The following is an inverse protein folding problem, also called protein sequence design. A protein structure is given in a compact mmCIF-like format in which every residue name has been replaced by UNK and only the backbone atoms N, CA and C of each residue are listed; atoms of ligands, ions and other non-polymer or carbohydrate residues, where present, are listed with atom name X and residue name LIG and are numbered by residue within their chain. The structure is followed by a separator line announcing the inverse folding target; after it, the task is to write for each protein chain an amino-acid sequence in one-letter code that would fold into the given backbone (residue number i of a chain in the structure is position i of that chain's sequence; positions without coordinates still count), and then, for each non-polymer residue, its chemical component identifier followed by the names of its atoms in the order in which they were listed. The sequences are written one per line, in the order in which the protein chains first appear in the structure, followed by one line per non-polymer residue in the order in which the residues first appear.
data_IF_844475293710
#
_entry.id   IF_844475293710
#
_cell.length_a   1.000
_cell.length_b   1.000
_cell.length_c   1.000
_cell.angle_alpha   90.00
_cell.angle_beta   90.00
_cell.angle_gamma   90.00
#
_symmetry.space_group_name_H-M   'P 1'
#
loop_
_entity.id
_entity.type
_entity.pdbx_description
1 polymer ?
#
# COMPACT_ATOMS: atom_id res chain seq x y z
N UNK A 1 -54.54 10.57 -4.14
CA UNK A 1 -55.22 11.30 -4.35
C UNK A 1 -55.75 12.50 -2.98
N UNK A 2 -55.81 13.75 -3.20
CA UNK A 2 -56.52 14.69 -2.56
C UNK A 2 -57.12 14.87 -1.53
N UNK A 3 -57.04 15.30 -0.52
CA UNK A 3 -56.37 16.61 -0.21
C UNK A 3 -56.49 17.16 1.24
N UNK A 4 -55.71 17.68 2.30
CA UNK A 4 -55.88 18.57 3.02
C UNK A 4 -57.03 18.93 3.99
N UNK A 5 -56.00 19.56 5.38
CA UNK A 5 -56.54 20.40 6.52
C UNK A 5 -57.03 19.96 7.74
N UNK A 6 -56.74 20.17 8.91
CA UNK A 6 -56.85 21.59 9.46
C UNK A 6 -56.50 21.26 11.11
N UNK A 7 -55.37 22.41 11.50
CA UNK A 7 -55.52 22.73 12.87
C UNK A 7 -56.58 22.86 13.84
N UNK A 8 -55.63 22.74 15.46
CA UNK A 8 -56.54 22.90 16.68
C UNK A 8 -55.13 23.00 17.67
N UNK A 9 -54.47 24.04 18.15
CA UNK A 9 -54.55 25.06 19.20
C UNK A 9 -55.48 24.76 20.33
N UNK A 10 -55.12 24.85 21.54
CA UNK A 10 -53.87 25.15 21.90
C UNK A 10 -54.09 25.24 23.67
N UNK A 11 -53.07 25.35 24.74
CA UNK A 11 -53.14 25.87 26.12
C UNK A 11 -53.89 24.56 27.17
N UNK A 12 -52.22 24.88 28.16
CA UNK A 12 -52.80 24.87 29.49
C UNK A 12 -51.47 25.24 30.54
N UNK A 13 -51.71 26.44 30.83
CA UNK A 13 -50.44 27.01 32.41
C UNK A 13 -49.81 25.85 33.03
N UNK A 14 -48.54 26.55 33.91
CA UNK A 14 -48.42 26.74 34.86
C UNK A 14 -46.55 26.25 34.72
N UNK A 15 -45.29 26.87 35.59
CA UNK A 15 -45.18 28.03 36.41
C UNK A 15 -44.69 27.73 37.63
N UNK A 16 -43.45 28.20 37.45
CA UNK A 16 -42.55 28.14 39.02
C UNK A 16 -41.10 28.87 38.83
N UNK A 17 -40.54 29.29 39.30
CA UNK A 17 -39.69 30.60 38.89
C UNK A 17 -38.02 29.97 39.43
N UNK A 18 -37.01 30.66 38.51
CA UNK A 18 -35.75 30.92 39.69
C UNK A 18 -35.13 32.32 38.66
N UNK A 19 -34.62 32.82 39.18
CA UNK A 19 -34.32 34.29 39.00
C UNK A 19 -32.74 34.22 38.95
N UNK A 20 -32.14 34.72 37.73
CA UNK A 20 -30.86 35.08 38.06
C UNK A 20 -30.74 36.07 36.71
N UNK A 21 -30.63 37.42 36.84
CA UNK A 21 -29.63 38.31 35.97
C UNK A 21 -28.60 38.18 35.31
N UNK A 22 -27.74 38.76 34.36
CA UNK A 22 -26.93 39.50 34.21
C UNK A 22 -26.52 39.39 32.99
N UNK A 23 -26.61 40.68 32.12
CA UNK A 23 -25.99 41.47 30.59
C UNK A 23 -25.84 40.34 29.62
N UNK A 24 -25.90 41.06 28.18
CA UNK A 24 -25.71 40.76 26.54
C UNK A 24 -26.40 41.09 26.17
N UNK A 25 -26.20 42.13 25.59
CA UNK A 25 -27.03 42.87 24.33
C UNK A 25 -26.21 42.35 22.89
N UNK A 26 -26.50 41.72 22.16
CA UNK A 26 -26.12 42.53 20.38
C UNK A 26 -26.93 41.36 19.57
N UNK A 27 -28.25 41.29 18.91
CA UNK A 27 -28.84 40.88 17.68
C UNK A 27 -27.80 41.71 16.87
N UNK A 28 -27.03 40.79 16.17
CA UNK A 28 -27.03 41.23 14.54
C UNK A 28 -27.43 40.98 13.57
N UNK A 29 -28.07 42.33 13.44
CA UNK A 29 -28.86 42.20 12.02
C UNK A 29 -27.76 41.22 10.69
N UNK A 30 -28.66 40.42 10.26
CA UNK A 30 -27.73 39.66 8.95
C UNK A 30 -28.16 40.70 8.05
N UNK A 31 -27.14 41.42 7.51
CA UNK A 31 -26.72 42.14 6.25
C UNK A 31 -27.25 41.55 5.43
N UNK A 32 -27.96 41.77 4.30
CA UNK A 32 -27.97 41.33 3.20
C UNK A 32 -26.70 41.52 2.27
N UNK A 33 -26.40 40.57 2.40
CA UNK A 33 -25.46 40.29 1.32
C UNK A 33 -25.61 40.53 -0.40
N UNK A 34 -25.26 41.80 -0.73
CA UNK A 34 -25.44 41.95 -2.07
C UNK A 34 -24.65 41.07 -3.48
N UNK A 35 -26.09 40.99 -3.97
CA UNK A 35 -25.56 39.77 -5.46
C UNK A 35 -24.08 39.55 -5.81
N UNK A 36 -23.58 41.16 -5.86
CA UNK A 36 -22.47 41.57 -6.24
C UNK A 36 -21.31 40.79 -5.65
N UNK A 37 -21.15 40.80 -3.85
CA UNK A 37 -20.49 40.03 -3.15
C UNK A 37 -20.46 38.53 -3.11
N UNK A 38 -21.51 37.89 -3.77
CA UNK A 38 -21.71 36.46 -4.26
C UNK A 38 -20.77 36.16 -5.54
N UNK A 39 -21.31 36.91 -6.52
CA UNK A 39 -20.35 36.85 -7.66
C UNK A 39 -19.23 37.10 -7.62
N UNK A 40 -18.54 37.94 -7.23
CA UNK A 40 -17.58 38.23 -6.86
C UNK A 40 -16.44 37.13 -6.26
N UNK A 41 -17.14 36.63 -4.91
CA UNK A 41 -16.43 34.85 -4.74
C UNK A 41 -16.51 33.99 -5.54
N UNK A 42 -17.45 33.98 -6.20
CA UNK A 42 -17.89 33.03 -7.14
C UNK A 42 -16.63 33.14 -8.20
N UNK A 43 -16.57 34.16 -8.51
CA UNK A 43 -15.24 34.17 -9.43
C UNK A 43 -13.67 34.37 -9.31
N UNK A 44 -13.68 34.51 -7.77
CA UNK A 44 -12.49 34.08 -7.19
C UNK A 44 -12.22 32.67 -7.22
N UNK A 45 -13.56 32.06 -6.98
CA UNK A 45 -13.21 30.58 -6.61
C UNK A 45 -13.47 29.99 -8.64
N UNK A 46 -13.59 30.15 -9.27
CA UNK A 46 -13.53 29.89 -10.89
C UNK A 46 -12.32 29.85 -11.01
N UNK A 47 -11.17 30.72 -10.94
CA UNK A 47 -10.17 31.46 -11.11
C UNK A 47 -9.29 30.85 -9.81
N UNK A 48 -9.64 30.12 -9.03
CA UNK A 48 -8.81 29.61 -8.26
C UNK A 48 -8.79 27.99 -8.56
N UNK A 49 -9.96 27.51 -9.17
CA UNK A 49 -10.22 26.13 -10.12
C UNK A 49 -9.46 26.23 -11.14
N UNK A 50 -9.08 27.12 -11.87
CA UNK A 50 -8.74 27.09 -13.14
C UNK A 50 -7.07 27.25 -13.30
N UNK A 51 -6.46 27.59 -11.81
CA UNK A 51 -5.23 27.76 -11.90
C UNK A 51 -4.22 26.85 -11.69
N UNK A 52 -5.05 25.83 -10.59
CA UNK A 52 -4.06 23.78 -10.70
C UNK A 52 -4.68 23.04 -11.98
N UNK A 53 -5.39 23.54 -13.16
CA UNK A 53 -5.57 22.89 -14.41
C UNK A 53 -4.47 22.92 -15.38
N UNK A 54 -3.51 23.65 -14.83
CA UNK A 54 -2.69 23.96 -16.10
C UNK A 54 -1.12 23.48 -15.51
N UNK A 55 -0.74 23.07 -13.95
CA UNK A 55 0.51 22.92 -13.44
C UNK A 55 0.08 21.00 -13.15
N UNK A 56 -0.35 20.40 -12.94
CA UNK A 56 -0.41 19.38 -12.62
C UNK A 56 -0.01 18.40 -13.71
N UNK A 57 0.16 18.91 -14.92
CA UNK A 57 0.98 17.86 -15.79
C UNK A 57 2.69 17.60 -16.24
N UNK A 58 3.05 18.54 -15.34
CA UNK A 58 4.67 18.62 -15.19
C UNK A 58 5.73 18.08 -13.97
N UNK A 59 4.79 18.02 -13.22
CA UNK A 59 5.88 17.48 -11.93
C UNK A 59 5.60 16.24 -11.61
N UNK A 60 4.95 15.28 -12.03
CA UNK A 60 4.72 14.07 -11.59
C UNK A 60 5.46 13.01 -12.87
N UNK A 61 6.04 13.43 -14.29
CA UNK A 61 6.85 12.83 -15.37
C UNK A 61 8.12 13.55 -15.51
N UNK A 62 8.55 14.45 -14.70
CA UNK A 62 9.90 14.22 -14.73
C UNK A 62 10.86 13.13 -14.16
N UNK A 63 10.66 12.46 -13.43
CA UNK A 63 11.35 10.90 -13.79
C UNK A 63 11.96 11.03 -14.71
N UNK A 64 13.07 11.95 -14.87
CA UNK A 64 13.64 12.34 -16.37
C UNK A 64 15.03 10.45 -16.41
N UNK A 65 14.30 9.69 -16.98
CA UNK A 65 15.60 8.79 -17.31
C UNK A 65 16.77 9.34 -17.74
N UNK A 66 17.66 10.08 -16.43
CA UNK A 66 18.83 10.17 -16.20
C UNK A 66 19.39 8.58 -17.23
N UNK A 67 19.71 8.84 -18.24
CA UNK A 67 21.20 8.41 -19.20
C UNK A 67 22.25 9.08 -18.78
N UNK A 68 22.67 9.90 -17.35
CA UNK A 68 23.85 10.53 -17.46
C UNK A 68 25.11 9.79 -17.21
N UNK A 69 25.52 9.38 -18.72
CA UNK A 69 26.72 8.78 -19.35
C UNK A 69 27.45 9.29 -18.38
N UNK A 70 27.98 8.59 -17.16
CA UNK A 70 29.39 9.70 -16.67
C UNK A 70 30.36 9.11 -17.04
N UNK A 71 31.32 9.57 -18.00
CA UNK A 71 32.74 9.12 -18.62
C UNK A 71 33.18 9.23 -17.38
N UNK A 72 33.53 8.65 -16.08
CA UNK A 72 34.40 8.56 -15.67
C UNK A 72 35.33 8.17 -15.94
N UNK A 73 36.35 7.80 -16.09
CA UNK A 73 37.22 7.05 -16.80
C UNK A 73 37.98 6.83 -14.93
N UNK A 74 37.73 5.72 -14.43
CA UNK A 74 37.98 4.99 -13.30
C UNK A 74 38.26 3.57 -13.77
N UNK A 75 38.95 3.01 -13.75
CA UNK A 75 39.35 1.57 -14.16
C UNK A 75 39.05 1.13 -12.79
N UNK A 76 37.72 0.67 -12.79
CA UNK A 76 37.43 -0.38 -11.95
C UNK A 76 36.73 -1.56 -12.67
N UNK A 77 37.19 -2.94 -12.40
CA UNK A 77 36.56 -3.94 -12.51
C UNK A 77 34.92 -3.74 -13.02
N UNK A 78 34.02 -3.25 -13.83
CA UNK A 78 32.40 -3.90 -13.79
C UNK A 78 32.06 -4.81 -13.58
N UNK A 79 31.31 -4.78 -11.83
CA UNK A 79 30.75 -6.51 -11.54
C UNK A 79 30.24 -6.75 -13.12
N UNK A 80 30.11 -7.70 -13.92
CA UNK A 80 29.08 -7.62 -14.51
C UNK A 80 27.91 -8.65 -13.67
N UNK A 81 26.69 -7.22 -13.75
CA UNK A 81 25.52 -7.78 -13.21
C UNK A 81 24.80 -8.88 -13.73
N UNK A 82 24.47 -10.42 -13.50
CA UNK A 82 23.85 -10.96 -14.33
C UNK A 82 22.55 -10.56 -14.75
N UNK A 83 22.45 -10.72 -16.34
CA UNK A 83 21.38 -10.68 -17.25
C UNK A 83 20.66 -11.55 -16.84
N UNK A 84 19.34 -11.11 -17.71
CA UNK A 84 17.78 -12.02 -17.69
C UNK A 84 17.08 -12.01 -18.88
N UNK A 85 17.30 -12.26 -19.77
CA UNK A 85 16.98 -11.49 -21.22
C UNK A 85 15.64 -12.64 -21.35
N UNK A 86 14.54 -11.76 -21.69
CA UNK A 86 13.36 -12.50 -22.16
C UNK A 86 13.15 -12.51 -23.62
N UNK A 87 13.24 -14.12 -24.21
CA UNK A 87 12.69 -14.38 -25.40
C UNK A 87 11.33 -14.48 -25.57
N UNK A 88 10.77 -13.22 -26.28
CA UNK A 88 9.30 -13.66 -26.71
C UNK A 88 9.24 -13.14 -27.85
N UNK A 89 8.96 -14.63 -28.22
CA UNK A 89 8.21 -14.26 -29.90
C UNK A 89 6.79 -13.69 -30.23
N UNK A 90 6.93 -13.17 -31.31
CA UNK A 90 5.65 -12.63 -31.64
C UNK A 90 4.76 -13.37 -32.41
N UNK A 91 3.54 -13.23 -31.77
CA UNK A 91 2.43 -13.94 -32.35
C UNK A 91 1.42 -14.23 -31.22
N UNK A 92 -0.13 -14.13 -31.67
CA UNK A 92 -1.39 -13.62 -30.59
C UNK A 92 -1.56 -15.10 -30.07
N UNK A 93 -1.46 -16.18 -30.92
CA UNK A 93 -1.79 -17.70 -29.65
C UNK A 93 -0.53 -18.58 -29.31
N UNK A 94 0.79 -18.04 -29.24
CA UNK A 94 1.67 -18.94 -28.63
C UNK A 94 1.82 -18.70 -27.57
N UNK A 95 1.49 -19.89 -26.09
CA UNK A 95 1.94 -19.93 -25.14
C UNK A 95 3.45 -19.86 -25.40
N UNK A 96 3.60 -18.41 -24.45
CA UNK A 96 5.06 -18.45 -23.95
C UNK A 96 5.61 -18.54 -22.82
N UNK A 97 6.71 -19.93 -22.77
CA UNK A 97 7.10 -19.90 -21.20
C UNK A 97 8.74 -19.18 -21.65
N UNK A 98 9.17 -19.04 -20.07
CA UNK A 98 10.56 -18.05 -20.15
C UNK A 98 11.11 -19.36 -20.60
N UNK A 99 12.70 -19.51 -20.89
CA UNK A 99 13.79 -20.58 -21.26
C UNK A 99 14.03 -20.98 -19.44
N UNK A 100 14.47 -21.84 -19.55
CA UNK A 100 15.03 -22.37 -18.12
C UNK A 100 16.52 -22.89 -18.21
N UNK A 101 16.79 -21.90 -18.59
CA UNK A 101 18.04 -21.94 -18.86
C UNK A 101 19.34 -21.28 -18.03
N UNK A 102 18.15 -20.16 -17.38
CA UNK A 102 18.85 -19.48 -16.06
C UNK A 102 19.42 -20.12 -15.23
N UNK A 103 20.24 -19.77 -14.26
CA UNK A 103 21.83 -20.04 -13.55
C UNK A 103 20.66 -20.76 -12.33
N UNK A 104 21.35 -22.18 -11.81
CA UNK A 104 20.10 -22.55 -10.27
C UNK A 104 21.29 -22.26 -9.29
N UNK A 105 22.32 -21.61 -9.15
CA UNK A 105 23.04 -21.38 -8.27
C UNK A 105 23.56 -19.92 -8.36
N UNK A 106 23.40 -19.02 -7.28
CA UNK A 106 23.64 -17.66 -7.32
C UNK A 106 25.37 -18.07 -6.33
N UNK A 107 26.39 -17.58 -8.58
CA UNK A 107 27.47 -17.20 -7.23
C UNK A 107 27.59 -15.32 -8.23
N UNK A 108 28.10 -14.45 -7.10
CA UNK A 108 28.40 -13.18 -7.29
C UNK A 108 29.45 -12.78 -8.20
N UNK A 109 30.34 -11.97 -8.66
CA UNK A 109 31.10 -12.00 -9.95
C UNK A 109 32.15 -11.63 -8.68
N UNK A 110 32.28 -11.10 -7.76
CA UNK A 110 32.98 -10.56 -6.64
C UNK A 110 32.78 -10.74 -5.03
N UNK A 111 33.25 -11.48 -4.44
CA UNK A 111 33.22 -11.81 -2.80
C UNK A 111 33.61 -10.78 -1.83
N UNK A 112 34.54 -10.26 -2.79
CA UNK A 112 36.02 -8.35 -2.02
C UNK A 112 34.82 -7.33 -2.01
N UNK A 113 33.93 -7.82 -1.10
CA UNK A 113 32.56 -6.37 -0.81
C UNK A 113 33.54 -6.27 0.53
N UNK A 114 33.88 -4.91 0.46
CA UNK A 114 34.58 -4.34 1.81
C UNK A 114 33.59 -4.42 3.24
N UNK A 115 34.64 -4.92 4.28
CA UNK A 115 32.77 -5.88 5.66
C UNK A 115 32.71 -4.73 6.37
N UNK A 116 32.98 -3.39 5.70
CA UNK A 116 32.49 -2.01 6.81
C UNK A 116 31.02 -1.83 5.72
N UNK A 117 30.47 -2.47 4.93
CA UNK A 117 28.45 -2.22 5.45
C UNK A 117 28.10 -2.12 6.37
N UNK A 118 27.15 -1.62 7.08
CA UNK A 118 26.53 -1.22 8.19
C UNK A 118 25.13 -2.28 7.13
N UNK A 119 24.14 -2.72 7.53
CA UNK A 119 22.78 -2.74 7.41
C UNK A 119 21.83 -1.43 7.10
N UNK A 120 21.52 -1.26 6.39
CA UNK A 120 20.96 -0.29 5.98
C UNK A 120 19.55 0.37 7.17
N UNK A 121 19.09 1.05 8.08
CA UNK A 121 18.32 1.14 9.07
C UNK A 121 16.93 0.76 8.53
N UNK A 122 16.67 0.69 7.54
CA UNK A 122 15.10 0.32 7.45
C UNK A 122 14.97 -0.73 7.33
N UNK A 123 15.83 -1.84 7.16
CA UNK A 123 16.08 -3.48 7.63
C UNK A 123 15.35 -3.72 8.42
N UNK A 124 15.96 -2.74 9.88
CA UNK A 124 15.51 -3.42 11.04
C UNK A 124 13.63 -3.74 11.25
N UNK A 125 13.20 -2.69 10.24
CA UNK A 125 11.55 -2.77 10.26
C UNK A 125 11.49 -4.82 9.84
N UNK A 126 11.78 -5.03 9.28
CA UNK A 126 11.85 -6.68 9.07
C UNK A 126 11.37 -7.44 10.43
N UNK A 127 12.80 -7.07 11.46
CA UNK A 127 12.58 -7.27 12.66
C UNK A 127 11.61 -7.41 13.72
N UNK A 128 10.56 -6.00 13.52
CA UNK A 128 10.16 -5.28 14.28
C UNK A 128 8.78 -6.21 13.44
N UNK A 129 8.30 -5.89 12.23
CA UNK A 129 6.87 -6.64 11.14
C UNK A 129 7.51 -8.26 11.60
N UNK A 130 8.12 -8.98 12.46
CA UNK A 130 7.87 -10.37 12.28
C UNK A 130 7.88 -10.68 13.60
N UNK A 131 8.98 -9.58 14.69
CA UNK A 131 8.66 -9.56 16.23
C UNK A 131 7.30 -10.69 17.18
N UNK A 132 5.73 -10.36 16.26
CA UNK A 132 5.46 -11.28 17.45
C UNK A 132 5.01 -12.77 17.28
N UNK A 133 5.92 -13.09 16.46
CA UNK A 133 6.26 -14.70 15.91
C UNK A 133 7.50 -14.92 16.51
N UNK A 134 8.25 -14.41 16.95
CA UNK A 134 10.01 -14.66 17.20
C UNK A 134 10.16 -15.50 18.30
N UNK A 135 9.37 -15.61 19.04
CA UNK A 135 9.41 -16.34 20.21
C UNK A 135 8.16 -18.00 19.79
N UNK A 136 7.54 -17.82 19.47
CA UNK A 136 6.01 -18.96 19.45
C UNK A 136 6.44 -18.84 17.96
N UNK A 137 6.81 -18.75 16.83
CA UNK A 137 7.16 -18.97 15.56
C UNK A 137 5.49 -18.68 15.18
N UNK A 138 5.22 -19.89 13.63
CA UNK A 138 4.26 -19.63 12.62
C UNK A 138 3.92 -20.53 12.69
N UNK A 139 2.46 -21.03 12.93
CA UNK A 139 1.55 -22.17 12.96
C UNK A 139 1.20 -22.35 11.75
N UNK A 140 0.38 -23.69 11.13
CA UNK A 140 -0.15 -23.66 10.07
C UNK A 140 -1.68 -23.36 10.40
N UNK A 141 -2.34 -23.16 11.27
CA UNK A 141 -3.62 -22.41 11.81
C UNK A 141 -3.53 -21.01 11.82
N UNK A 142 -2.60 -20.27 12.25
CA UNK A 142 -2.31 -19.30 11.94
C UNK A 142 -2.50 -18.78 10.74
N UNK A 143 -1.55 -19.54 9.51
CA UNK A 143 -1.70 -19.41 8.16
C UNK A 143 -3.05 -19.65 7.68
N UNK A 144 -3.53 -20.72 8.38
CA UNK A 144 -5.00 -20.60 7.70
C UNK A 144 -6.25 -19.68 8.02
N UNK A 145 -5.62 -19.58 9.01
CA UNK A 145 -6.78 -17.94 9.33
C UNK A 145 -6.28 -16.87 8.76
N UNK A 146 -5.66 -16.78 8.19
CA UNK A 146 -5.11 -15.37 7.35
C UNK A 146 -6.28 -15.79 5.70
N UNK A 147 -6.52 -16.95 5.27
CA UNK A 147 -7.02 -17.37 4.14
C UNK A 147 -8.58 -16.33 3.96
N UNK A 148 -9.33 -15.86 4.87
CA UNK A 148 -10.63 -15.44 4.78
C UNK A 148 -10.14 -13.75 4.54
N UNK A 149 -8.97 -13.49 5.18
CA UNK A 149 -8.41 -12.06 4.51
C UNK A 149 -7.09 -11.53 3.82
N UNK A 150 -7.19 -13.00 3.16
CA UNK A 150 -5.81 -12.97 1.81
C UNK A 150 -6.71 -12.94 0.59
N UNK A 151 -5.75 -12.47 -0.29
CA UNK A 151 -6.02 -12.50 -1.85
C UNK A 151 -5.26 -13.28 -2.87
N UNK A 152 -4.34 -13.93 -2.34
CA UNK A 152 -3.29 -14.73 -2.78
C UNK A 152 -2.44 -15.70 -1.33
N UNK A 153 -2.18 -16.85 -1.76
CA UNK A 153 -1.40 -17.64 -0.88
C UNK A 153 -0.32 -17.94 -1.96
N UNK A 154 1.05 -17.63 -1.58
CA UNK A 154 2.02 -18.24 -2.56
C UNK A 154 2.77 -19.34 -1.64
N UNK A 155 3.43 -20.40 -2.53
CA UNK A 155 3.88 -20.85 -1.78
C UNK A 155 5.21 -20.93 -2.72
N UNK A 156 6.86 -20.97 -1.83
CA UNK A 156 8.12 -21.12 -2.80
C UNK A 156 8.35 -22.78 -2.28
N UNK A 157 8.43 -23.11 -2.93
CA UNK A 157 9.33 -25.07 -2.78
C UNK A 157 9.88 -25.76 -3.89
N UNK A 158 11.06 -25.83 -3.79
CA UNK A 158 12.37 -25.84 -4.81
C UNK A 158 12.14 -24.85 -5.52
N UNK A 159 12.70 -23.40 -5.01
CA UNK A 159 12.61 -22.70 -6.11
C UNK A 159 11.58 -22.84 -7.28
N UNK A 160 10.47 -23.05 -6.74
CA UNK A 160 9.19 -23.09 -8.02
C UNK A 160 7.79 -22.19 -6.83
N UNK A 161 7.70 -21.09 -7.45
CA UNK A 161 6.59 -20.15 -7.15
C UNK A 161 5.04 -21.48 -7.13
N UNK A 162 4.31 -21.49 -6.19
CA UNK A 162 3.02 -21.66 -6.49
C UNK A 162 2.07 -20.78 -5.71
N UNK A 163 0.58 -20.46 -6.74
CA UNK A 163 -0.76 -19.41 -6.38
C UNK A 163 -1.45 -20.01 -6.33
N UNK A 164 -2.44 -19.51 -5.47
CA UNK A 164 -3.64 -20.21 -5.18
C UNK A 164 -4.81 -18.68 -4.74
N UNK A 165 -5.28 -18.15 -6.01
CA UNK A 165 -6.41 -17.18 -5.79
C UNK A 165 -7.14 -17.34 -4.69
N UNK A 166 -7.66 -16.40 -3.76
CA UNK A 166 -8.99 -16.13 -2.83
C UNK A 166 -9.83 -15.54 -3.25
N UNK A 167 -9.54 -14.52 -3.48
CA UNK A 167 -10.13 -13.30 -3.75
C UNK A 167 -9.56 -12.66 -5.09
N UNK A 168 -10.22 -11.38 -5.75
CA UNK A 168 -9.84 -10.31 -6.54
C UNK A 168 -8.89 -9.50 -6.18
N UNK A 169 -7.92 -9.05 -6.47
CA UNK A 169 -7.28 -8.13 -6.13
C UNK A 169 -7.42 -7.09 -6.50
N UNK A 170 -7.45 -6.11 -6.23
CA UNK A 170 -7.67 -4.52 -6.69
C UNK A 170 -6.97 -4.60 -8.21
N UNK A 171 -6.98 -3.89 -8.79
CA UNK A 171 -6.17 -3.91 -10.07
C UNK A 171 -5.41 -4.89 -10.69
N UNK A 172 -4.07 -4.48 -10.64
CA UNK A 172 -2.89 -5.91 -11.36
C UNK A 172 -1.65 -5.72 -10.09
N UNK A 173 -2.38 -5.19 -9.10
CA UNK A 173 -1.37 -5.30 -7.93
C UNK A 173 -0.81 -6.88 -7.23
N UNK A 174 -1.77 -7.94 -7.39
CA UNK A 174 -1.18 -8.98 -7.89
C UNK A 174 -0.12 -9.33 -8.51
N UNK A 175 -0.42 -9.02 -9.78
CA UNK A 175 0.22 -9.49 -10.83
C UNK A 175 1.90 -8.95 -10.61
N UNK A 176 1.60 -8.04 -10.18
CA UNK A 176 3.19 -7.28 -10.11
C UNK A 176 3.97 -7.25 -8.57
N UNK A 177 3.37 -7.72 -7.97
CA UNK A 177 3.91 -8.16 -6.56
C UNK A 177 4.61 -9.75 -6.86
N UNK A 178 3.89 -10.68 -7.08
CA UNK A 178 3.98 -11.71 -8.06
C UNK A 178 5.36 -11.83 -9.27
N UNK A 179 5.33 -10.60 -10.17
CA UNK A 179 6.38 -10.53 -11.03
C UNK A 179 8.02 -10.00 -10.27
N UNK A 180 7.56 -9.47 -9.30
CA UNK A 180 8.72 -8.91 -8.29
C UNK A 180 9.08 -10.44 -7.72
N UNK A 181 8.86 -11.17 -7.16
CA UNK A 181 8.95 -12.22 -6.68
C UNK A 181 9.65 -13.25 -6.96
N UNK A 182 9.05 -13.20 -8.64
CA UNK A 182 9.21 -14.28 -9.86
C UNK A 182 10.82 -13.22 -10.16
N UNK A 183 10.76 -11.95 -10.29
CA UNK A 183 12.79 -11.47 -10.04
C UNK A 183 13.28 -12.07 -9.45
N UNK A 184 13.16 -12.37 -8.17
CA UNK A 184 14.08 -12.32 -6.94
C UNK A 184 14.24 -13.49 -7.08
N UNK A 185 13.24 -14.67 -7.54
CA UNK A 185 13.78 -16.13 -7.96
C UNK A 185 15.20 -16.32 -8.39
N UNK A 186 14.71 -15.62 -9.94
CA UNK A 186 15.69 -15.51 -10.80
C UNK A 186 17.54 -14.98 -10.25
N UNK A 187 17.37 -13.90 -9.58
CA UNK A 187 18.41 -13.28 -9.25
C UNK A 187 19.09 -13.91 -8.08
N UNK A 188 18.71 -14.63 -7.38
CA UNK A 188 18.52 -14.97 -6.13
C UNK A 188 18.58 -16.98 -6.09
N UNK A 189 18.73 -17.58 -7.07
CA UNK A 189 18.53 -19.06 -7.55
C UNK A 189 18.95 -19.52 -6.05
N UNK A 190 18.05 -20.74 -5.55
CA UNK A 190 18.81 -21.92 -4.64
C UNK A 190 18.86 -20.81 -2.75
N UNK A 191 18.88 -19.14 -2.74
CA UNK A 191 18.84 -18.53 -1.55
C UNK A 191 17.85 -18.26 -0.95
N UNK A 192 16.00 -18.33 -1.80
CA UNK A 192 14.92 -17.76 -1.29
C UNK A 192 14.70 -19.75 -0.64
N UNK A 193 14.27 -19.97 0.63
CA UNK A 193 13.97 -21.03 1.17
C UNK A 193 12.51 -21.54 0.98
N UNK A 194 12.25 -22.64 1.11
CA UNK A 194 10.72 -22.91 0.93
C UNK A 194 9.97 -22.81 2.41
N UNK A 195 8.74 -21.59 1.73
CA UNK A 195 8.22 -20.67 2.23
C UNK A 195 6.40 -20.94 1.82
N UNK A 196 5.97 -20.17 2.84
CA UNK A 196 4.58 -20.12 2.35
C UNK A 196 4.26 -18.72 2.98
N UNK A 197 3.43 -17.67 2.48
CA UNK A 197 2.86 -16.46 2.54
C UNK A 197 1.67 -16.18 2.26
N UNK A 198 0.84 -15.01 2.91
CA UNK A 198 -0.50 -15.04 2.51
C UNK A 198 -0.55 -13.25 2.38
N UNK A 199 -1.17 -13.15 0.84
CA UNK A 199 -0.81 -11.87 0.72
C UNK A 199 -2.18 -10.72 0.82
N UNK A 200 -2.58 -9.47 1.13
CA UNK A 200 -3.70 -8.69 1.14
C UNK A 200 -3.15 -7.56 0.20
N UNK A 201 -3.77 -7.54 -0.91
CA UNK A 201 -3.32 -6.33 -1.93
C UNK A 201 -4.02 -5.07 -1.99
N UNK A 202 -5.25 -5.23 -0.84
CA UNK A 202 -5.72 -3.58 -0.09
C UNK A 202 -4.79 -2.72 0.67
N UNK A 203 -5.14 -1.69 0.51
CA UNK A 203 -4.26 0.20 0.59
C UNK A 203 -4.24 -0.43 2.73
N UNK A 204 -5.57 -0.36 3.03
CA UNK A 204 -6.09 -0.34 4.76
C UNK A 204 -5.14 -1.73 5.27
N UNK A 205 -4.15 -1.49 6.73
CA UNK A 205 -4.00 -2.48 7.55
C UNK A 205 -5.54 -3.10 7.81
N UNK A 206 -5.07 -4.80 8.33
CA UNK A 206 -6.43 -5.25 8.35
C UNK A 206 -6.10 -6.34 9.68
N UNK A 207 -4.97 -6.40 10.45
CA UNK A 207 -4.38 -7.36 11.58
C UNK A 207 -4.79 -6.20 12.54
N UNK A 208 -5.95 -5.87 13.59
CA UNK A 208 -5.62 -5.29 14.59
C UNK A 208 -4.84 -5.17 15.72
N UNK A 209 -3.82 -4.68 15.73
CA UNK A 209 -2.75 -5.84 17.31
C UNK A 209 -3.59 -5.37 18.42
N UNK A 210 -4.46 -4.69 19.09
CA UNK A 210 -5.45 -4.83 20.36
C UNK A 210 -6.28 -6.25 20.08
N UNK A 211 -6.13 -7.13 19.25
CA UNK A 211 -7.44 -8.12 18.95
C UNK A 211 -6.39 -9.46 19.32
N UNK A 212 -4.92 -8.86 19.56
CA UNK A 212 -3.93 -10.14 19.88
C UNK A 212 -3.17 -10.02 21.41
N UNK A 213 -3.76 -9.46 22.17
CA UNK A 213 -2.80 -8.95 23.12
C UNK A 213 -3.07 -9.90 24.51
N UNK A 214 -3.44 -10.90 24.63
CA UNK A 214 -3.66 -12.22 25.19
C UNK A 214 -2.45 -13.15 25.30
N UNK A 215 -2.58 -14.09 26.72
CA UNK A 215 -0.92 -14.67 26.12
C UNK A 215 -1.09 -15.83 25.16
N UNK A 216 -2.09 -16.01 24.74
CA UNK A 216 -2.44 -17.15 23.42
C UNK A 216 -2.75 -16.46 22.62
N UNK A 217 -2.17 -15.39 21.87
CA UNK A 217 -2.70 -14.08 21.33
C UNK A 217 -1.71 -15.02 20.37
N UNK A 218 -2.27 -15.43 18.79
CA UNK A 218 -1.71 -16.07 17.84
C UNK A 218 -2.21 -15.39 16.28
N UNK A 219 -1.46 -13.72 15.99
CA UNK A 219 -1.75 -13.30 15.17
C UNK A 219 -1.70 -13.70 13.51
N UNK A 220 -2.72 -13.98 12.47
CA UNK A 220 -2.51 -14.13 11.48
C UNK A 220 -1.47 -13.77 10.42
N UNK A 221 0.04 -14.60 9.74
CA UNK A 221 1.15 -13.59 9.51
C UNK A 221 0.22 -13.02 8.04
N UNK A 222 0.28 -12.03 8.05
CA UNK A 222 -0.60 -11.60 6.48
C UNK A 222 0.86 -10.61 5.68
N UNK A 223 1.04 -10.75 4.78
CA UNK A 223 1.91 -9.34 4.05
C UNK A 223 0.67 -8.50 3.17
N UNK A 224 1.34 -7.23 3.34
CA UNK A 224 0.50 -6.12 2.56
C UNK A 224 1.53 -4.99 2.63
N UNK A 225 0.93 -3.82 1.60
CA UNK A 225 1.83 -2.96 1.25
C UNK A 225 1.89 -1.85 2.38
N UNK A 226 0.87 -1.92 3.30
CA UNK A 226 1.13 -0.76 4.25
C UNK A 226 0.59 -1.16 5.88
N UNK A 227 1.35 -0.09 6.42
CA UNK A 227 1.24 -1.30 8.14
C UNK A 227 1.27 0.29 8.93
N UNK A 228 0.31 0.47 10.05
CA UNK A 228 1.07 1.12 11.14
C UNK A 228 1.18 0.71 12.21
N UNK A 229 1.54 1.40 13.45
CA UNK A 229 1.80 1.03 14.71
C UNK A 229 0.46 0.17 15.41
N UNK A 230 -0.88 0.42 15.17
CA UNK A 230 -2.57 -0.34 15.65
C UNK A 230 -2.30 -2.07 14.82
N UNK A 231 -1.66 -1.80 14.01
CA UNK A 231 -1.31 -3.53 13.09
C UNK A 231 -0.48 -4.21 13.16
N UNK A 232 -0.62 -5.75 13.03
CA UNK A 232 0.71 -6.56 13.05
C UNK A 232 0.81 -7.12 11.26
N UNK A 233 0.17 -5.99 10.04
CA UNK A 233 0.41 -6.89 8.80
C UNK A 233 2.07 -6.54 8.44
N UNK A 234 2.39 -7.33 7.89
CA UNK A 234 3.71 -7.47 7.96
C UNK A 234 4.10 -6.43 6.28
N UNK A 235 5.05 -5.73 6.24
CA UNK A 235 5.24 -4.66 5.20
C UNK A 235 5.78 -5.31 4.06
N UNK A 236 5.25 -5.80 2.84
CA UNK A 236 6.22 -6.03 1.41
C UNK A 236 6.85 -4.74 1.15
N UNK A 237 7.07 -4.84 -0.18
CA UNK A 237 7.56 -3.56 -0.98
C UNK A 237 6.58 -3.49 -1.83
N UNK A 238 6.03 -2.00 -1.90
CA UNK A 238 4.83 -2.24 -2.81
C UNK A 238 5.05 -2.85 -4.45
N UNK A 239 3.26 -3.22 -4.52
CA UNK A 239 3.59 -3.69 -6.08
C UNK A 239 3.52 -2.46 -6.98
N UNK A 240 4.01 -0.94 -7.23
CA UNK A 240 4.20 -0.23 -7.95
C UNK A 240 5.95 0.08 -8.29
N UNK A 241 6.56 -0.87 -6.94
CA UNK A 241 7.91 -0.80 -7.48
C UNK A 241 8.34 -1.46 -8.40
N UNK A 242 7.29 -1.96 -9.03
CA UNK A 242 7.66 -3.34 -10.52
C UNK A 242 6.15 -3.17 -11.46
N UNK A 243 5.58 -1.84 -11.20
CA UNK A 243 4.63 -1.40 -12.07
C UNK A 243 3.39 -1.13 -11.85
N UNK A 244 2.25 -0.10 -13.20
CA UNK A 244 1.17 -0.12 -12.78
C UNK A 244 0.29 -1.00 -13.72
#
# INVERSE_FOLDING_TARGET
MKRNNAKHLCDFLDGTGLHRHFVGTSWRLLKKRTAATIIFLLLIFFVAALVPAGWINAFIFSGAYSKKSITTTTNTSTSKRPEFPLQCTKGINVTQSCPRTYPTTHNPPNPSHPSNHTCPSYFRWIHEDLRPWKETGITRDMIERARKIAHFRLLIVDGKAFIEKYSQSFQTRDMFTLWGILQLLRVYPSRLPDLELMFNCGDQPVVPSKDFRGPNASPPPLFRYCSDEGSLDIVFPDWSFWGW
#
